data_IF_969118209741
#
_entry.id   IF_969118209741
#
_cell.length_a   1.000
_cell.length_b   1.000
_cell.length_c   1.000
_cell.angle_alpha   90.00
_cell.angle_beta   90.00
_cell.angle_gamma   90.00
#
_symmetry.space_group_name_H-M   'P 1'
#
loop_
_entity.id
_entity.type
_entity.pdbx_description
1 polymer ?
#
# COMPACT_ATOMS: atom_id res chain seq x y z
N UNK A 1 -7.09 22.72 -7.43
CA UNK A 1 -7.66 22.55 -6.71
C UNK A 1 -8.39 21.44 -7.67
N UNK A 2 -8.87 21.00 -9.26
CA UNK A 2 -8.56 20.03 -10.44
C UNK A 2 -8.37 18.81 -9.94
N UNK A 3 -6.82 19.82 -10.56
CA UNK A 3 -5.80 18.55 -10.02
C UNK A 3 -5.38 17.47 -9.36
N UNK A 4 -5.60 18.24 -8.19
CA UNK A 4 -5.59 17.60 -6.86
C UNK A 4 -6.83 16.19 -6.93
N UNK A 5 -8.21 16.71 -6.82
CA UNK A 5 -8.89 16.18 -7.32
C UNK A 5 -9.16 14.86 -8.33
N UNK A 6 -8.27 14.93 -9.06
CA UNK A 6 -8.37 14.19 -10.38
C UNK A 6 -6.93 12.97 -9.99
N UNK A 7 -6.05 13.29 -9.39
CA UNK A 7 -4.91 12.70 -8.82
C UNK A 7 -5.79 11.86 -7.39
N UNK A 8 -6.28 12.38 -7.02
CA UNK A 8 -6.94 12.03 -5.62
C UNK A 8 -7.85 10.42 -6.63
N UNK A 9 -8.28 10.57 -7.67
CA UNK A 9 -9.51 9.91 -7.94
C UNK A 9 -8.29 8.31 -8.78
N UNK A 10 -6.97 8.54 -9.57
CA UNK A 10 -6.44 7.78 -9.90
C UNK A 10 -5.70 6.93 -8.91
N UNK A 11 -5.30 7.77 -7.81
CA UNK A 11 -4.37 7.36 -6.62
C UNK A 11 -5.71 5.63 -6.08
N UNK A 12 -6.78 5.67 -5.91
CA UNK A 12 -8.03 5.01 -5.27
C UNK A 12 -8.18 4.13 -6.52
N UNK A 13 -8.03 4.66 -7.67
CA UNK A 13 -8.16 3.50 -8.66
C UNK A 13 -7.23 2.60 -9.14
N UNK A 14 -5.79 2.71 -8.85
CA UNK A 14 -4.77 1.95 -8.36
C UNK A 14 -4.60 1.16 -6.99
N UNK A 15 -5.03 1.43 -6.08
CA UNK A 15 -5.33 1.01 -4.93
C UNK A 15 -6.44 -0.04 -5.02
N UNK A 16 -7.20 0.11 -5.90
CA UNK A 16 -8.51 -0.98 -6.27
C UNK A 16 -7.44 -2.07 -7.16
N UNK A 17 -7.20 -1.33 -8.06
CA UNK A 17 -6.01 -2.37 -8.98
C UNK A 17 -4.98 -3.68 -7.60
N UNK A 18 -4.34 -2.86 -6.67
CA UNK A 18 -3.25 -3.59 -5.45
C UNK A 18 -4.13 -4.31 -4.91
N UNK A 19 -5.51 -4.27 -4.47
CA UNK A 19 -6.28 -5.37 -3.88
C UNK A 19 -6.47 -6.73 -4.54
N UNK A 20 -6.30 -6.53 -5.91
CA UNK A 20 -5.86 -7.79 -6.41
C UNK A 20 -4.85 -8.54 -6.86
N UNK A 21 -4.13 -7.59 -7.47
CA UNK A 21 -2.80 -8.03 -7.82
C UNK A 21 -1.77 -8.08 -6.88
N UNK A 22 -1.92 -7.40 -5.60
CA UNK A 22 -0.73 -7.43 -4.57
C UNK A 22 -1.30 -8.53 -3.31
N UNK A 23 -0.42 -8.87 -2.80
CA UNK A 23 1.28 -9.11 -3.04
C UNK A 23 1.52 -10.74 -3.95
N UNK A 24 0.35 -11.20 -4.53
CA UNK A 24 0.83 -12.16 -5.58
C UNK A 24 1.51 -12.39 -7.18
N UNK A 25 0.68 -10.98 -7.66
CA UNK A 25 0.77 -10.85 -8.75
C UNK A 25 1.91 -9.90 -9.15
N UNK A 26 1.71 -8.96 -8.14
CA UNK A 26 2.12 -7.77 -8.51
C UNK A 26 3.77 -7.53 -7.24
N UNK A 27 4.37 -8.68 -6.61
CA UNK A 27 4.84 -8.60 -5.30
C UNK A 27 5.82 -7.65 -4.86
N UNK A 28 6.53 -6.66 -5.91
CA UNK A 28 7.46 -5.99 -6.06
C UNK A 28 6.80 -4.61 -5.92
N UNK A 29 5.29 -4.10 -5.29
CA UNK A 29 4.89 -3.36 -5.36
C UNK A 29 5.57 -2.17 -4.27
N UNK A 30 6.09 -2.65 -3.06
CA UNK A 30 6.42 -1.82 -2.21
C UNK A 30 7.82 -1.33 -2.68
N UNK A 31 8.51 -2.36 -2.75
CA UNK A 31 9.85 -2.29 -3.61
C UNK A 31 10.00 -0.60 -4.94
N UNK A 32 8.90 -0.93 -5.54
CA UNK A 32 8.91 -0.06 -6.76
C UNK A 32 7.99 0.86 -6.79
N UNK A 33 7.21 1.69 -5.77
CA UNK A 33 6.98 2.76 -5.04
C UNK A 33 7.95 3.37 -3.96
N UNK A 34 9.06 2.54 -3.44
CA UNK A 34 9.46 3.78 -2.64
C UNK A 34 10.86 3.74 -3.06
N UNK A 35 11.28 2.88 -4.15
CA UNK A 35 12.10 3.40 -5.42
C UNK A 35 11.61 4.80 -6.18
N UNK A 36 10.25 4.64 -6.60
CA UNK A 36 9.98 5.84 -7.36
C UNK A 36 9.85 7.35 -6.20
N UNK A 37 9.54 7.33 -5.02
CA UNK A 37 9.63 7.99 -4.39
C UNK A 37 10.69 8.99 -4.37
N UNK A 38 12.20 8.50 -4.25
CA UNK A 38 13.02 9.25 -4.67
C UNK A 38 13.43 10.07 -5.74
N UNK A 39 12.50 9.76 -6.17
CA UNK A 39 12.80 11.28 -8.08
C UNK A 39 11.96 12.59 -7.46
N UNK A 40 11.52 12.70 -6.76
CA UNK A 40 10.98 14.28 -6.07
C UNK A 40 10.31 14.16 -4.78
N UNK A 41 10.32 15.03 -4.26
CA UNK A 41 9.01 15.56 -3.16
C UNK A 41 7.83 15.54 -3.46
N UNK A 42 7.14 15.97 -4.17
CA UNK A 42 6.35 15.50 -4.83
C UNK A 42 5.36 14.41 -5.15
N UNK A 43 6.23 13.31 -5.89
CA UNK A 43 6.27 11.74 -6.03
C UNK A 43 6.18 11.39 -4.50
N UNK A 44 7.09 11.77 -3.67
CA UNK A 44 7.00 10.90 -2.50
C UNK A 44 5.52 11.17 -1.80
N UNK A 45 4.95 12.33 -1.50
CA UNK A 45 3.91 12.71 -1.31
C UNK A 45 2.54 12.11 -1.51
N UNK A 46 2.66 11.86 -2.79
CA UNK A 46 1.52 11.17 -3.62
C UNK A 46 1.63 9.62 -3.35
N UNK A 47 3.21 8.84 -3.16
CA UNK A 47 3.50 7.94 -3.02
C UNK A 47 2.67 7.53 -1.53
N UNK A 48 3.28 8.01 -0.13
CA UNK A 48 2.54 7.94 1.11
C UNK A 48 0.86 8.28 0.77
N UNK A 49 0.28 9.17 0.33
CA UNK A 49 -1.47 8.77 0.24
C UNK A 49 -1.36 7.40 -0.24
N UNK A 50 -0.87 7.03 -1.48
CA UNK A 50 -1.38 5.99 -2.06
C UNK A 50 -1.17 4.74 -0.74
N UNK A 51 -0.03 4.33 0.21
CA UNK A 51 0.37 3.53 1.09
C UNK A 51 -0.54 4.01 2.29
N UNK A 52 -1.27 4.56 2.25
CA UNK A 52 -1.97 5.08 3.04
C UNK A 52 -3.31 4.67 3.08
N UNK A 53 -4.15 4.75 1.65
CA UNK A 53 -5.56 4.35 1.24
C UNK A 53 -5.24 2.99 1.64
N UNK A 54 -4.22 2.69 0.99
CA UNK A 54 -4.00 1.07 0.39
C UNK A 54 -3.69 0.35 2.03
N UNK A 55 -3.40 0.86 2.83
CA UNK A 55 -3.50 0.67 4.62
C UNK A 55 -4.73 0.58 5.18
N UNK A 56 -5.50 1.81 4.71
CA UNK A 56 -7.10 1.44 5.14
C UNK A 56 -7.92 0.47 4.46
N UNK A 57 -7.73 0.11 3.61
CA UNK A 57 -8.16 -0.75 2.50
C UNK A 57 -8.04 -1.87 2.91
N UNK A 58 -6.85 -2.65 3.21
CA UNK A 58 -6.02 -3.64 3.70
C UNK A 58 -7.14 -4.17 5.14
N UNK A 59 -6.33 -3.23 6.30
CA UNK A 59 -6.78 -3.78 7.87
C UNK A 59 -7.67 -3.27 7.88
N UNK A 60 -9.19 -2.43 6.86
CA UNK A 60 -10.65 -3.10 7.08
C UNK A 60 -10.95 -4.14 6.57
N UNK A 61 -10.06 -4.99 5.91
CA UNK A 61 -10.14 -6.58 5.37
C UNK A 61 -10.42 -7.29 6.58
N UNK A 62 -9.22 -7.09 7.35
CA UNK A 62 -8.95 -7.75 8.44
C UNK A 62 -9.40 -7.67 9.60
N UNK A 63 -9.96 -6.50 10.02
CA UNK A 63 -11.32 -6.51 11.18
C UNK A 63 -12.95 -7.11 11.24
N UNK A 64 -13.34 -7.48 9.63
CA UNK A 64 -14.05 -7.81 9.31
C UNK A 64 -14.21 -9.48 8.98
N UNK A 65 -13.31 -10.08 8.63
CA UNK A 65 -13.26 -11.91 7.78
C UNK A 65 -12.09 -12.54 8.10
N UNK A 66 -10.94 -12.08 8.83
CA UNK A 66 -9.87 -13.11 9.33
C UNK A 66 -9.73 -14.01 10.43
N UNK A 67 -10.15 -15.15 9.98
CA UNK A 67 -9.70 -16.57 10.76
C UNK A 67 -8.34 -16.54 11.26
N UNK A 68 -8.50 -17.05 12.22
CA UNK A 68 -7.02 -16.26 13.49
C UNK A 68 -5.39 -16.98 13.07
N UNK A 69 -5.44 -17.49 11.38
CA UNK A 69 -4.32 -17.86 10.89
C UNK A 69 -2.92 -17.39 10.07
N UNK A 70 -3.90 -16.08 9.69
CA UNK A 70 -3.15 -15.45 9.08
C UNK A 70 -2.31 -14.09 9.54
N UNK A 71 -2.97 -13.64 10.48
CA UNK A 71 -2.18 -12.51 11.10
C UNK A 71 -0.94 -12.61 11.56
N UNK A 72 -0.96 -13.97 12.19
CA UNK A 72 0.07 -14.10 13.27
C UNK A 72 1.43 -14.31 12.85
N UNK A 73 1.61 -14.31 10.78
CA UNK A 73 2.33 -14.32 9.87
C UNK A 73 3.07 -13.18 9.51
N UNK A 74 2.36 -12.16 9.44
CA UNK A 74 2.62 -10.43 9.24
C UNK A 74 3.18 -9.92 10.30
N UNK A 75 3.06 -10.24 11.40
CA UNK A 75 3.63 -9.47 12.21
C UNK A 75 5.33 -9.70 12.89
N UNK A 76 5.59 -11.12 12.49
CA UNK A 76 6.60 -11.48 12.69
C UNK A 76 7.86 -10.70 11.64
N UNK A 77 7.13 -10.77 10.48
CA UNK A 77 8.01 -10.21 8.88
C UNK A 77 8.42 -9.19 9.04
N UNK A 78 7.40 -8.22 9.69
CA UNK A 78 7.92 -6.70 10.49
C UNK A 78 8.86 -6.39 10.93
N UNK A 79 9.70 -7.26 12.20
CA UNK A 79 10.30 -7.28 13.07
C UNK A 79 11.31 -7.18 12.60
N UNK A 80 11.61 -8.29 11.37
CA UNK A 80 12.78 -8.85 11.00
C UNK A 80 13.24 -7.66 9.53
N UNK A 81 12.42 -6.85 9.34
CA UNK A 81 12.60 -5.98 8.41
C UNK A 81 13.39 -4.62 8.81
N UNK A 82 12.62 -4.29 9.76
CA UNK A 82 13.07 -3.25 11.08
C UNK A 82 14.26 -3.31 11.43
N UNK A 83 15.20 -4.38 11.01
CA UNK A 83 16.64 -4.97 12.11
C UNK A 83 17.47 -5.17 11.62
N UNK A 84 17.49 -4.72 10.24
CA UNK A 84 18.46 -4.71 9.42
C UNK A 84 18.80 -3.55 8.56
#
# INVERSE_FOLDING_TARGET
>A
QKEKVYIGKLNMILVQILKQEWPKHWPTFISDIVGASRTSESLCQNNMVILKLLSEEVFDFSSGQITQVKAKHLKDRQVYLFKS
#
